data_IF_475129923445
#
_entry.id   IF_475129923445
#
_cell.length_a   1.000
_cell.length_b   1.000
_cell.length_c   1.000
_cell.angle_alpha   90.00
_cell.angle_beta   90.00
_cell.angle_gamma   90.00
#
_symmetry.space_group_name_H-M   'P 1'
#
loop_
_entity.id
_entity.type
_entity.pdbx_description
1 polymer ?
#
# COMPACT_ATOMS: atom_id res chain seq x y z
N UNK A 1 21.01 -3.79 1.95
CA UNK A 1 20.57 -3.02 2.84
C UNK A 1 20.68 -1.45 2.80
N UNK A 2 22.23 -1.13 1.90
CA UNK A 2 22.06 0.03 1.51
C UNK A 2 21.36 1.13 1.16
N UNK A 3 20.56 0.61 -0.28
CA UNK A 3 19.56 0.77 -0.73
C UNK A 3 18.31 0.69 0.04
N UNK A 4 18.06 0.37 1.39
CA UNK A 4 16.75 0.74 2.36
C UNK A 4 16.47 1.99 2.28
N UNK A 5 17.47 3.21 3.04
CA UNK A 5 16.93 4.36 3.24
C UNK A 5 16.77 4.96 2.36
N UNK A 6 17.02 4.86 1.19
CA UNK A 6 16.36 5.40 -0.29
C UNK A 6 14.92 5.00 -0.97
N UNK A 7 14.56 3.66 -0.70
CA UNK A 7 13.78 2.89 -1.17
C UNK A 7 12.41 3.37 0.25
N UNK A 8 12.95 3.58 1.52
CA UNK A 8 12.27 4.22 2.63
C UNK A 8 11.43 5.62 2.29
N UNK A 9 12.57 6.64 1.98
CA UNK A 9 12.28 7.51 1.55
C UNK A 9 11.25 8.27 0.60
N UNK A 10 11.29 7.12 -0.81
CA UNK A 10 10.35 6.86 -1.84
C UNK A 10 9.16 6.58 -1.37
N UNK A 11 9.35 5.73 -0.30
CA UNK A 11 8.02 5.01 -0.39
C UNK A 11 7.12 6.64 0.84
N UNK A 12 7.85 6.73 1.45
CA UNK A 12 7.03 8.34 2.43
C UNK A 12 7.05 9.39 1.93
N UNK A 13 7.94 9.55 0.62
CA UNK A 13 7.34 10.76 -0.50
C UNK A 13 6.40 10.11 -1.39
N UNK A 14 6.15 9.29 -1.92
CA UNK A 14 4.77 8.69 -2.71
C UNK A 14 3.42 9.02 -1.97
N UNK A 15 3.83 8.49 -0.62
CA UNK A 15 2.51 8.47 0.34
C UNK A 15 2.08 9.67 0.85
N UNK A 16 3.25 11.16 1.13
CA UNK A 16 2.91 12.22 1.16
C UNK A 16 1.94 13.12 0.16
N UNK A 17 2.59 12.75 -1.15
CA UNK A 17 1.81 13.15 -2.68
C UNK A 17 0.61 12.48 -2.90
N UNK A 18 0.45 10.86 -2.50
CA UNK A 18 -1.11 10.27 -2.38
C UNK A 18 -1.91 11.40 -1.94
N UNK A 19 -1.74 11.65 -0.46
CA UNK A 19 -2.32 11.82 0.52
C UNK A 19 -3.05 13.04 0.36
N UNK A 20 -1.74 14.14 -0.54
CA UNK A 20 -2.28 15.34 -0.50
C UNK A 20 -2.88 15.65 -1.66
N UNK A 21 -2.96 14.49 -2.67
CA UNK A 21 -3.46 14.72 -4.43
C UNK A 21 -4.92 14.27 -3.81
N UNK A 22 -5.02 13.03 -3.00
CA UNK A 22 -6.77 12.44 -1.99
C UNK A 22 -7.53 13.81 -1.28
N UNK A 23 -6.49 14.38 -0.54
CA UNK A 23 -7.26 15.49 0.04
C UNK A 23 -7.74 16.63 -0.90
N UNK A 24 -7.11 16.89 -1.92
CA UNK A 24 -7.01 18.18 -2.61
C UNK A 24 -8.54 17.93 -3.43
N UNK A 25 -8.56 16.38 -3.75
CA UNK A 25 -9.84 16.01 -4.44
C UNK A 25 -11.22 16.32 -3.84
N UNK A 26 -11.22 15.91 -2.69
CA UNK A 26 -12.02 15.32 -1.35
C UNK A 26 -12.26 17.16 -0.91
N UNK A 27 -11.50 18.14 -1.15
CA UNK A 27 -11.41 19.37 -1.18
C UNK A 27 -12.55 20.59 -1.56
N UNK A 28 -12.04 20.04 -2.95
CA UNK A 28 -12.81 20.52 -3.84
C UNK A 28 -14.04 20.04 -4.36
N UNK A 29 -13.98 18.79 -4.30
CA UNK A 29 -15.61 18.14 -3.81
C UNK A 29 -16.93 18.29 -2.92
N UNK A 30 -16.05 18.92 -1.51
CA UNK A 30 -16.56 19.41 -0.70
C UNK A 30 -17.09 20.84 -1.12
N UNK A 31 -16.41 21.97 -1.67
CA UNK A 31 -16.69 23.60 -1.94
C UNK A 31 -17.86 23.45 -2.91
N UNK A 32 -17.61 22.34 -3.77
CA UNK A 32 -19.06 22.03 -4.61
C UNK A 32 -20.35 21.32 -4.22
N UNK A 33 -19.98 20.60 -3.50
CA UNK A 33 -21.24 20.00 -2.52
C UNK A 33 -21.91 21.25 -2.05
N UNK A 34 -21.00 22.02 -1.37
CA UNK A 34 -21.82 23.41 -0.57
C UNK A 34 -22.54 24.10 -1.53
N UNK A 35 -21.67 24.50 -2.65
CA UNK A 35 -21.79 25.41 -3.87
C UNK A 35 -23.39 24.68 -4.66
N UNK A 36 -23.70 23.38 -4.76
CA UNK A 36 -25.19 23.00 -5.16
C UNK A 36 -26.11 22.71 -3.97
N UNK A 37 -25.89 23.18 -2.80
CA UNK A 37 -26.49 22.69 -1.66
C UNK A 37 -27.09 24.56 -1.15
N UNK A 38 -26.98 25.45 -1.94
CA UNK A 38 -27.43 26.51 -1.74
C UNK A 38 -28.34 27.06 -2.62
N UNK A 39 -29.96 27.43 -2.57
CA UNK A 39 -30.95 27.47 -3.06
C UNK A 39 -31.20 28.82 -4.69
N UNK A 40 -29.94 29.69 -4.30
CA UNK A 40 -29.58 30.44 -5.40
C UNK A 40 -29.15 29.83 -6.45
N UNK A 41 -28.64 28.56 -6.81
CA UNK A 41 -28.22 27.82 -8.01
C UNK A 41 -29.57 27.33 -8.84
N UNK A 42 -30.85 27.52 -8.26
CA UNK A 42 -32.47 27.11 -8.28
C UNK A 42 -32.75 28.44 -8.96
N UNK A 43 -32.80 29.53 -8.06
CA UNK A 43 -33.12 31.10 -8.84
C UNK A 43 -32.66 31.08 -10.19
N UNK A 44 -31.07 30.90 -10.39
CA UNK A 44 -30.39 31.28 -11.62
C UNK A 44 -30.57 30.16 -12.91
N UNK A 45 -31.58 29.25 -12.67
CA UNK A 45 -31.23 27.99 -13.59
C UNK A 45 -31.80 28.76 -14.73
N UNK A 46 -31.96 29.45 -14.89
CA UNK A 46 -32.84 29.85 -16.75
C UNK A 46 -31.14 30.43 -17.47
N UNK A 47 -30.42 31.04 -16.72
CA UNK A 47 -29.28 31.71 -18.14
C UNK A 47 -27.44 31.68 -18.36
N UNK A 48 -27.48 30.67 -16.47
CA UNK A 48 -26.18 30.29 -16.44
C UNK A 48 -26.06 28.83 -16.64
N UNK A 49 -25.57 28.25 -17.49
CA UNK A 49 -24.71 27.04 -17.46
C UNK A 49 -24.56 26.59 -16.07
N UNK A 50 -25.88 25.50 -15.64
CA UNK A 50 -25.43 25.11 -14.16
C UNK A 50 -24.36 24.51 -13.99
N UNK A 51 -23.14 24.04 -13.97
CA UNK A 51 -22.08 23.26 -13.50
C UNK A 51 -22.85 22.22 -12.38
N UNK A 52 -23.49 21.52 -12.82
CA UNK A 52 -23.74 20.49 -11.73
C UNK A 52 -22.64 19.82 -11.38
N UNK A 53 -22.92 19.05 -10.45
CA UNK A 53 -22.14 18.12 -9.47
C UNK A 53 -21.52 16.82 -10.25
N UNK A 54 -22.48 16.20 -11.24
CA UNK A 54 -22.77 15.22 -12.00
C UNK A 54 -22.55 15.79 -13.51
N UNK A 55 -23.20 16.60 -14.18
CA UNK A 55 -22.57 17.23 -15.16
C UNK A 55 -20.90 17.54 -15.67
N UNK A 56 -20.67 18.58 -14.22
CA UNK A 56 -18.97 18.51 -14.24
C UNK A 56 -18.34 17.54 -14.96
N UNK A 57 -17.55 17.03 -15.69
CA UNK A 57 -16.79 16.56 -16.72
C UNK A 57 -15.13 16.55 -15.91
N UNK A 58 -15.13 16.58 -14.86
CA UNK A 58 -14.14 16.67 -13.72
C UNK A 58 -12.94 15.10 -13.63
N UNK A 59 -12.11 14.96 -13.76
CA UNK A 59 -11.77 13.50 -14.12
C UNK A 59 -11.89 12.79 -12.79
N UNK A 60 -11.99 13.83 -11.47
CA UNK A 60 -11.55 13.46 -10.27
C UNK A 60 -12.71 12.64 -9.79
N UNK A 61 -14.03 12.76 -10.31
CA UNK A 61 -15.33 12.06 -10.00
C UNK A 61 -14.89 10.78 -11.18
N UNK A 62 -14.28 10.58 -11.80
CA UNK A 62 -14.02 9.08 -12.54
C UNK A 62 -12.67 8.19 -12.76
N UNK A 63 -12.20 9.35 -11.69
CA UNK A 63 -10.64 8.42 -11.11
C UNK A 63 -10.41 7.85 -10.15
N UNK A 64 -10.73 6.05 -10.60
CA UNK A 64 -10.16 5.26 -9.65
C UNK A 64 -8.79 5.54 -9.07
N UNK A 65 -8.70 5.72 -7.53
CA UNK A 65 -7.77 6.07 -6.95
C UNK A 65 -7.32 4.56 -6.14
N UNK A 66 -8.06 3.75 -6.30
CA UNK A 66 -7.50 2.69 -6.32
C UNK A 66 -6.21 1.71 -6.44
N UNK A 67 -5.77 1.57 -8.03
CA UNK A 67 -5.01 1.47 -8.55
C UNK A 67 -3.66 1.97 -8.19
N UNK A 68 -3.84 3.46 -7.52
CA UNK A 68 -2.29 4.14 -7.46
C UNK A 68 -2.48 3.85 -6.03
N UNK A 69 -3.41 3.49 -5.20
CA UNK A 69 -3.21 3.02 -3.91
C UNK A 69 -2.42 1.82 -3.55
N UNK A 70 -3.49 0.83 -4.47
CA UNK A 70 -2.76 -0.37 -4.33
C UNK A 70 -1.09 -0.70 -4.79
N UNK A 71 -0.99 -0.25 -5.28
CA UNK A 71 0.61 0.06 -6.05
C UNK A 71 1.66 0.77 -4.91
N UNK A 72 1.01 1.52 -4.26
CA UNK A 72 1.71 2.42 -2.80
C UNK A 72 1.75 1.53 -1.74
N UNK A 73 0.44 0.93 -1.69
CA UNK A 73 0.72 -0.58 -0.70
C UNK A 73 1.79 -1.49 -0.65
N UNK A 74 1.73 -1.97 -1.69
CA UNK A 74 2.43 -3.06 -2.25
C UNK A 74 4.01 -2.83 -2.20
N UNK A 75 4.47 -1.21 -2.61
CA UNK A 75 6.24 -0.84 -2.25
C UNK A 75 6.33 -1.39 -1.13
N UNK A 76 7.42 -2.77 -1.12
CA UNK A 76 8.16 -2.81 -0.10
C UNK A 76 9.61 -1.99 0.13
N UNK A 77 9.49 -1.12 1.64
CA UNK A 77 10.47 -0.20 1.63
C UNK A 77 12.04 -1.43 2.01
N UNK A 78 11.75 -3.45 2.35
CA UNK A 78 12.19 -3.74 3.04
C UNK A 78 13.09 -4.99 1.70
N UNK A 79 14.21 -5.23 1.21
CA UNK A 79 14.28 -6.08 0.68
C UNK A 79 14.24 -7.45 0.16
N UNK A 80 13.73 -7.93 1.93
CA UNK A 80 13.20 -9.26 2.56
C UNK A 80 12.06 -9.41 2.78
N UNK A 81 11.49 -10.42 1.91
CA UNK A 81 10.32 -11.44 2.31
C UNK A 81 10.57 -11.99 3.04
N UNK A 82 9.68 -12.59 4.48
CA UNK A 82 9.14 -13.84 5.20
C UNK A 82 9.95 -15.05 4.72
N UNK A 83 9.54 -15.24 3.51
CA UNK A 83 9.85 -16.39 2.20
C UNK A 83 10.87 -16.22 2.23
N UNK A 84 11.86 -14.86 1.76
CA UNK A 84 13.72 -15.19 1.73
C UNK A 84 13.94 -15.62 2.71
N UNK A 85 13.81 -15.10 3.39
CA UNK A 85 14.50 -15.36 5.02
C UNK A 85 14.25 -17.01 5.63
N UNK A 86 13.11 -17.46 5.18
CA UNK A 86 12.95 -19.03 5.74
C UNK A 86 13.78 -19.54 4.74
N UNK A 87 13.91 -19.25 3.05
CA UNK A 87 14.97 -20.19 2.11
C UNK A 87 16.32 -19.93 3.05
N UNK A 88 16.66 -18.65 2.68
CA UNK A 88 18.03 -18.41 3.48
C UNK A 88 18.50 -19.35 4.33
N UNK A 89 17.23 -19.60 5.72
CA UNK A 89 17.38 -20.15 6.40
C UNK A 89 17.75 -21.07 6.32
N UNK A 90 16.75 -22.03 5.35
CA UNK A 90 16.36 -23.84 5.16
C UNK A 90 18.16 -23.92 4.21
N UNK A 91 18.42 -23.14 3.34
CA UNK A 91 19.67 -23.14 2.52
C UNK A 91 21.41 -23.24 3.94
N UNK A 92 21.30 -22.60 4.51
CA UNK A 92 22.61 -22.59 5.68
C UNK A 92 21.98 -23.65 6.30
N UNK A 93 20.91 -24.22 6.58
CA UNK A 93 20.99 -25.15 7.45
C UNK A 93 21.01 -26.81 6.43
N UNK A 94 20.91 -26.50 5.38
CA UNK A 94 21.13 -27.85 4.55
C UNK A 94 22.73 -28.38 4.56
N UNK A 95 23.75 -27.83 4.89
CA UNK A 95 24.92 -28.20 4.77
C UNK A 95 25.87 -28.40 6.20
N UNK A 96 24.51 -28.12 6.97
CA UNK A 96 24.46 -28.03 8.85
C UNK A 96 24.33 -30.39 9.00
N UNK A 97 23.43 -30.69 7.86
CA UNK A 97 22.28 -31.61 7.99
C UNK A 97 23.21 -32.71 8.38
N UNK A 98 24.19 -33.34 7.49
CA UNK A 98 25.21 -34.13 7.66
C UNK A 98 25.92 -34.13 9.08
N UNK A 99 26.38 -33.18 9.44
CA UNK A 99 26.98 -32.92 10.67
C UNK A 99 25.80 -32.84 12.17
N UNK A 100 24.76 -32.35 11.60
CA UNK A 100 23.50 -32.41 12.43
C UNK A 100 23.27 -34.39 12.84
N UNK A 101 23.34 -35.31 11.79
CA UNK A 101 22.92 -36.53 11.46
C UNK A 101 24.21 -37.42 12.06
N UNK A 102 25.11 -37.04 12.15
CA UNK A 102 25.85 -37.56 12.66
C UNK A 102 26.16 -37.21 14.28
N UNK A 103 25.82 -36.63 14.59
CA UNK A 103 25.96 -36.35 16.38
C UNK A 103 24.30 -36.42 17.04
N UNK A 104 22.86 -37.10 16.46
CA UNK A 104 22.15 -36.77 16.74
C UNK A 104 20.96 -37.43 15.68
N UNK A 105 20.15 -38.23 16.35
CA UNK A 105 19.19 -38.80 15.31
C UNK A 105 18.22 -37.76 14.73
N UNK A 106 17.77 -38.32 13.90
CA UNK A 106 16.72 -37.67 12.81
C UNK A 106 15.69 -36.92 13.59
N UNK A 107 15.05 -37.91 14.57
CA UNK A 107 13.97 -38.18 15.33
C UNK A 107 13.61 -36.92 16.28
N UNK A 108 15.51 -36.65 16.88
CA UNK A 108 15.76 -36.11 17.93
C UNK A 108 15.59 -34.03 17.38
N UNK A 109 16.30 -33.88 16.12
CA UNK A 109 16.30 -32.92 15.66
C UNK A 109 15.20 -32.10 14.89
N UNK A 110 14.24 -33.15 14.67
CA UNK A 110 12.77 -32.87 14.44
C UNK A 110 11.91 -32.18 15.28
N UNK A 111 12.33 -32.88 16.40
CA UNK A 111 11.34 -32.70 17.90
C UNK A 111 11.68 -31.26 18.18
N UNK A 112 12.96 -31.38 18.40
CA UNK A 112 13.56 -29.68 19.30
C UNK A 112 13.11 -28.70 17.96
N UNK A 113 13.24 -28.63 16.34
CA UNK A 113 12.66 -27.58 15.46
C UNK A 113 10.80 -27.53 15.03
N UNK A 114 10.48 -28.15 15.41
CA UNK A 114 8.86 -28.18 16.08
C UNK A 114 8.75 -27.85 17.33
N UNK A 115 9.70 -28.09 18.51
CA UNK A 115 9.43 -27.34 19.80
C UNK A 115 9.78 -26.07 19.98
N UNK A 116 10.91 -25.64 18.86
CA UNK A 116 11.22 -24.00 18.92
C UNK A 116 9.78 -23.49 18.04
N UNK A 117 9.51 -24.30 17.25
CA UNK A 117 8.27 -23.32 16.19
C UNK A 117 7.03 -23.02 17.07
N UNK A 118 6.23 -23.88 17.79
CA UNK A 118 5.51 -24.13 18.62
C UNK A 118 5.41 -23.38 19.75
#
# INVERSE_FOLDING_TARGET
LVLMPTLMRAKRHALFRFDALGNRAAAVFDQRWQAAGTDDAAATAGTAEADTLLDHGDASAYADFSGVYQGLVRMSAVPFTRWNLLWIALHAALPLCPLALMAMSVDELVKKLVGILA
#
